data_IF_422101720085
#
_entry.id   IF_422101720085
#
_cell.length_a   1.000
_cell.length_b   1.000
_cell.length_c   1.000
_cell.angle_alpha   90.00
_cell.angle_beta   90.00
_cell.angle_gamma   90.00
#
_symmetry.space_group_name_H-M   'P 1'
#
loop_
_entity.id
_entity.type
_entity.pdbx_description
1 polymer ?
#
# COMPACT_ATOMS: atom_id res chain seq x y z
N UNK A 1 -8.48 -6.05 3.91
CA UNK A 1 -7.87 -5.47 2.88
C UNK A 1 -6.83 -4.68 2.83
N UNK A 2 -5.74 -4.90 2.55
CA UNK A 2 -4.30 -4.70 2.84
C UNK A 2 -3.96 -4.03 1.70
N UNK A 3 -3.28 -2.57 1.72
CA UNK A 3 -2.30 -2.17 0.57
C UNK A 3 -0.88 -2.41 1.10
N UNK A 4 -0.02 -2.98 0.27
CA UNK A 4 1.48 -3.10 0.55
C UNK A 4 2.12 -2.05 -0.47
N UNK A 5 3.25 -1.56 0.21
CA UNK A 5 4.28 -0.79 -0.92
C UNK A 5 5.83 -1.06 -0.60
N UNK A 6 6.35 -0.96 -1.28
CA UNK A 6 7.85 -0.78 -1.27
C UNK A 6 8.69 0.15 -1.56
N UNK A 7 9.35 1.01 -1.05
CA UNK A 7 9.30 2.05 -0.64
C UNK A 7 11.01 2.82 -0.49
N UNK A 8 11.08 3.29 -0.61
CA UNK A 8 12.56 3.80 0.03
C UNK A 8 12.65 5.55 -0.41
N UNK A 9 13.01 6.44 0.29
CA UNK A 9 13.97 7.92 0.14
C UNK A 9 15.35 7.53 -0.50
N UNK A 10 15.67 9.16 -1.18
CA UNK A 10 17.13 8.46 -1.55
C UNK A 10 17.79 10.01 -1.33
N UNK A 11 18.79 10.19 -0.83
CA UNK A 11 19.17 11.17 -0.69
C UNK A 11 20.66 11.36 -0.72
N UNK A 12 21.70 12.16 -0.64
CA UNK A 12 22.75 12.15 -1.15
C UNK A 12 24.21 13.52 -0.34
N UNK A 13 23.17 13.88 0.55
CA UNK A 13 24.42 14.68 1.66
C UNK A 13 24.42 14.60 2.93
N UNK A 14 24.75 14.97 4.09
CA UNK A 14 25.35 14.63 5.29
C UNK A 14 24.07 15.13 6.52
N UNK A 15 23.43 16.28 6.21
CA UNK A 15 22.34 16.22 7.41
C UNK A 15 21.25 15.95 6.85
N UNK A 16 20.20 15.61 7.35
CA UNK A 16 18.43 15.31 7.17
C UNK A 16 18.09 16.30 8.02
N UNK A 17 17.39 17.26 7.26
CA UNK A 17 16.03 18.32 8.19
C UNK A 17 14.92 18.29 8.08
N UNK A 18 14.44 17.29 7.03
CA UNK A 18 13.08 16.79 7.49
C UNK A 18 12.61 15.51 6.81
N UNK A 19 12.08 14.42 7.27
CA UNK A 19 11.78 13.12 6.94
C UNK A 19 11.09 13.03 5.45
N UNK A 20 11.69 11.89 4.54
CA UNK A 20 10.34 11.48 3.19
C UNK A 20 9.24 10.33 4.12
N UNK A 21 8.18 10.57 3.49
CA UNK A 21 7.06 9.73 3.80
C UNK A 21 5.75 9.23 2.83
N UNK A 22 6.37 7.49 3.22
CA UNK A 22 4.68 7.15 1.97
C UNK A 22 3.52 6.84 2.54
N UNK A 23 2.30 7.93 2.73
CA UNK A 23 1.41 7.05 3.20
C UNK A 23 0.45 6.56 2.44
N UNK A 24 0.12 5.32 2.32
CA UNK A 24 -0.69 4.01 1.86
C UNK A 24 -2.37 5.03 1.62
N UNK A 25 -2.88 4.51 0.49
CA UNK A 25 -4.51 5.55 -0.08
C UNK A 25 -5.26 4.26 -0.40
N UNK A 26 -6.76 4.60 -0.45
CA UNK A 26 -7.16 4.00 -0.86
C UNK A 26 -8.62 4.88 -1.53
N UNK A 27 -9.00 4.83 -2.31
CA UNK A 27 -10.05 5.84 -3.42
C UNK A 27 -11.19 5.12 -3.96
N UNK A 28 -12.06 5.38 -3.32
CA UNK A 28 -13.43 4.75 -3.12
C UNK A 28 -14.73 5.81 -3.83
N UNK A 29 -15.36 5.45 -4.68
CA UNK A 29 -16.22 6.17 -5.50
C UNK A 29 -15.92 7.80 -5.69
N UNK A 30 -14.50 8.05 -5.58
CA UNK A 30 -14.01 9.38 -6.03
C UNK A 30 -13.44 9.60 -4.31
N UNK A 31 -13.76 9.48 -3.52
CA UNK A 31 -13.00 9.94 -2.33
C UNK A 31 -12.07 9.15 -1.93
N UNK A 32 -10.89 9.75 -1.52
CA UNK A 32 -9.30 8.99 -1.29
C UNK A 32 -9.38 8.98 0.81
N UNK A 33 -9.15 8.18 0.85
CA UNK A 33 -8.99 8.04 2.16
C UNK A 33 -7.46 7.58 2.55
N UNK A 34 -6.74 8.71 3.37
CA UNK A 34 -5.14 7.79 3.77
C UNK A 34 -5.32 7.51 5.13
N UNK A 35 -3.79 6.28 4.90
CA UNK A 35 -3.68 5.67 5.79
C UNK A 35 -2.78 6.31 7.12
N UNK A 36 -2.28 6.12 7.96
CA UNK A 36 -0.71 6.45 9.11
C UNK A 36 0.13 6.58 7.81
N UNK A 37 0.68 7.55 7.82
CA UNK A 37 2.38 7.57 7.02
C UNK A 37 3.51 7.00 7.93
N UNK A 38 4.49 6.92 7.04
CA UNK A 38 5.16 5.49 7.15
C UNK A 38 6.37 6.22 6.73
N UNK A 39 7.81 6.60 7.93
CA UNK A 39 8.72 7.34 7.72
C UNK A 39 9.48 6.21 6.66
N UNK A 40 9.98 6.72 5.44
CA UNK A 40 10.79 6.27 4.37
C UNK A 40 12.53 5.93 4.93
N UNK A 41 12.97 4.48 4.49
CA UNK A 41 14.21 4.47 5.03
C UNK A 41 15.12 5.17 3.38
N UNK A 42 16.51 4.67 3.39
CA UNK A 42 17.36 5.02 2.71
C UNK A 42 17.56 3.68 1.56
N UNK A 43 17.00 2.46 2.42
CA UNK A 43 16.79 1.75 1.57
C UNK A 43 15.62 0.97 1.08
N UNK A 44 15.16 0.22 -0.09
CA UNK A 44 13.83 -0.56 -0.45
C UNK A 44 13.49 -1.12 0.80
N UNK A 45 12.28 -0.08 1.77
CA UNK A 45 11.74 -1.38 2.68
C UNK A 45 10.17 -1.77 2.35
N UNK A 46 9.49 -2.61 2.64
CA UNK A 46 8.28 -3.02 2.68
C UNK A 46 7.45 -2.44 3.71
N UNK A 47 6.28 -1.80 3.19
CA UNK A 47 5.02 -0.93 4.14
C UNK A 47 3.99 -1.79 4.05
N UNK A 48 3.24 -1.48 4.93
CA UNK A 48 1.78 -1.83 4.73
C UNK A 48 0.80 -1.28 5.54
N UNK A 49 -0.37 -1.24 5.22
CA UNK A 49 -1.50 -0.79 5.73
C UNK A 49 -2.77 -1.32 5.58
N UNK A 50 -3.66 -2.09 6.58
CA UNK A 50 -5.07 -2.76 6.35
C UNK A 50 -6.29 -1.68 6.68
N UNK A 51 -6.93 -1.77 5.87
CA UNK A 51 -8.32 -1.63 5.94
C UNK A 51 -9.18 -2.78 6.78
N UNK A 52 -9.80 -2.87 8.04
CA UNK A 52 -10.59 -3.72 8.65
C UNK A 52 -11.98 -3.91 7.94
N UNK A 53 -12.70 -2.86 7.65
CA UNK A 53 -13.61 -2.20 7.06
C UNK A 53 -13.58 -1.22 6.04
N UNK A 54 -14.51 -0.55 5.32
CA UNK A 54 -14.52 0.09 3.85
C UNK A 54 -14.43 1.57 4.26
N UNK A 55 -13.54 2.35 4.30
CA UNK A 55 -13.14 3.33 5.23
C UNK A 55 -14.55 4.74 4.68
N UNK A 56 -15.32 4.20 3.46
CA UNK A 56 -16.22 4.83 2.92
C UNK A 56 -17.52 4.87 3.93
N UNK A 57 -18.50 3.75 4.04
CA UNK A 57 -19.04 2.89 4.65
C UNK A 57 -19.07 2.60 5.39
N UNK A 58 -18.28 2.27 6.52
CA UNK A 58 -17.69 1.58 7.72
C UNK A 58 -18.18 0.53 7.97
N UNK A 59 -18.52 -0.42 6.80
CA UNK A 59 -19.15 -2.13 6.42
C UNK A 59 -18.09 -2.96 6.61
N UNK A 60 -18.12 -4.04 5.97
CA UNK A 60 -17.20 -4.83 5.63
C UNK A 60 -17.05 -4.37 4.17
N UNK A 61 -16.08 -5.04 3.31
CA UNK A 61 -15.62 -4.94 2.32
C UNK A 61 -16.43 -5.62 1.39
N UNK A 62 -17.26 -5.38 0.71
CA UNK A 62 -17.69 -5.74 -0.74
C UNK A 62 -16.65 -5.99 -1.76
N UNK A 63 -17.36 -7.13 -2.87
CA UNK A 63 -16.16 -7.33 -4.38
C UNK A 63 -16.45 -6.60 -4.93
N UNK A 64 -17.66 -5.81 -5.24
CA UNK A 64 -18.04 -4.52 -5.73
C UNK A 64 -17.28 -3.06 -5.07
N UNK A 65 -16.85 -3.14 -4.12
CA UNK A 65 -15.80 -2.23 -3.89
C UNK A 65 -14.53 -2.25 -4.15
N UNK A 66 -14.38 -3.60 -3.74
CA UNK A 66 -12.60 -4.17 -4.14
C UNK A 66 -12.78 -3.67 -5.62
N UNK A 67 -13.57 -4.20 -6.80
CA UNK A 67 -13.75 -3.62 -8.35
C UNK A 67 -13.33 -2.13 -8.60
N UNK A 68 -13.96 -2.00 -7.93
CA UNK A 68 -14.04 -0.38 -8.54
C UNK A 68 -12.41 0.93 -7.26
N UNK A 69 -12.14 -0.05 -6.47
CA UNK A 69 -10.88 0.48 -5.49
C UNK A 69 -9.62 1.15 -6.47
N UNK A 70 -9.12 1.80 -6.29
CA UNK A 70 -7.75 2.71 -6.35
C UNK A 70 -7.40 2.65 -5.66
N UNK A 71 -6.05 1.89 -5.49
CA UNK A 71 -5.11 1.67 -4.43
C UNK A 71 -3.79 2.77 -4.64
N UNK A 72 -3.42 3.71 -3.84
CA UNK A 72 -2.15 4.22 -4.12
C UNK A 72 -1.27 4.72 -3.13
N UNK A 73 0.00 5.62 -3.12
CA UNK A 73 0.51 5.71 -2.29
C UNK A 73 0.62 7.47 -2.25
N UNK A 74 0.53 8.24 -1.22
CA UNK A 74 1.11 9.81 -1.22
C UNK A 74 2.96 9.53 -0.83
N UNK A 75 3.54 10.14 -1.74
CA UNK A 75 4.86 10.31 -1.43
C UNK A 75 5.37 11.77 -0.90
N UNK A 76 5.68 11.90 -0.14
CA UNK A 76 5.98 13.37 0.55
C UNK A 76 7.59 13.26 0.59
N UNK A 77 8.06 14.33 -0.60
CA UNK A 77 9.69 14.50 -0.32
C UNK A 77 10.14 15.45 1.12
N UNK A 78 10.89 14.69 1.46
CA UNK A 78 11.49 15.25 2.36
C UNK A 78 12.84 16.48 2.27
N UNK A 79 13.81 16.83 3.11
CA UNK A 79 14.58 18.21 2.81
C UNK A 79 15.82 17.69 3.44
N UNK A 80 16.84 18.35 3.23
CA UNK A 80 18.19 17.40 3.76
C UNK A 80 19.27 19.25 2.66
N UNK A 81 20.54 19.16 3.60
CA UNK A 81 21.21 20.16 3.62
C UNK A 81 21.15 21.26 4.66
N UNK A 82 21.04 22.28 4.25
CA UNK A 82 21.24 23.97 5.68
C UNK A 82 19.59 23.72 5.51
N UNK A 83 19.24 23.85 6.86
CA UNK A 83 18.06 24.76 7.17
C UNK A 83 17.37 26.01 6.49
N UNK A 84 18.31 26.91 6.31
CA UNK A 84 17.77 27.98 5.61
C UNK A 84 17.09 27.91 4.23
N UNK A 85 18.24 26.89 3.58
CA UNK A 85 18.35 26.68 2.21
C UNK A 85 17.94 25.29 1.66
N UNK A 86 16.77 24.49 2.57
CA UNK A 86 17.34 22.85 2.13
C UNK A 86 17.05 22.47 0.38
N UNK A 87 17.52 21.40 0.25
CA UNK A 87 17.30 20.79 -0.99
C UNK A 87 16.17 19.76 -1.11
N UNK A 88 15.78 19.91 -1.49
CA UNK A 88 14.31 18.51 -2.00
C UNK A 88 14.76 17.40 -2.30
N UNK A 89 14.29 16.34 -1.13
CA UNK A 89 14.74 14.94 -1.15
C UNK A 89 14.40 14.24 -2.18
N UNK A 90 13.98 13.10 -2.28
CA UNK A 90 13.55 12.23 -3.36
C UNK A 90 12.95 10.87 -2.77
N UNK A 91 11.46 11.00 -3.33
CA UNK A 91 11.04 9.19 -2.69
C UNK A 91 10.32 8.50 -3.87
N UNK A 92 10.97 7.01 -3.86
CA UNK A 92 10.75 6.52 -5.13
C UNK A 92 9.93 4.94 -4.62
N UNK A 93 8.98 4.59 -5.14
CA UNK A 93 7.97 3.25 -4.76
C UNK A 93 8.25 2.58 -6.02
N UNK A 94 8.75 0.93 -5.74
CA UNK A 94 9.08 0.15 -6.55
C UNK A 94 8.34 -1.05 -7.20
N UNK A 95 6.92 -1.09 -5.94
CA UNK A 95 5.85 -2.37 -5.55
C UNK A 95 4.78 -1.36 -4.92
N UNK A 96 3.55 -1.77 -5.36
CA UNK A 96 2.87 -1.27 -4.97
C UNK A 96 1.60 -2.45 -5.20
N UNK A 97 1.28 -3.17 -4.11
CA UNK A 97 -0.25 -4.27 -4.47
C UNK A 97 -1.18 -4.20 -3.20
N UNK A 98 -2.10 -4.83 -3.26
CA UNK A 98 -3.51 -4.88 -2.50
C UNK A 98 -3.18 -6.56 -2.15
N UNK A 99 -3.71 -6.87 -0.77
CA UNK A 99 -3.63 -8.25 -0.69
C UNK A 99 -5.09 -8.21 0.17
N UNK A 100 -6.26 -8.80 -0.53
CA UNK A 100 -7.29 -9.12 -0.33
C UNK A 100 -7.98 -10.72 0.51
N UNK A 101 -8.33 -10.52 1.68
CA UNK A 101 -8.99 -11.52 2.41
C UNK A 101 -10.28 -11.92 2.16
N UNK A 102 -10.92 -13.28 1.61
CA UNK A 102 -11.87 -13.84 1.35
C UNK A 102 -12.10 -14.72 1.33
N UNK A 103 -13.36 -15.07 1.78
CA UNK A 103 -13.71 -16.48 2.39
C UNK A 103 -14.75 -17.05 1.01
N UNK A 104 -13.69 -17.91 0.43
CA UNK A 104 -14.88 -18.58 -0.89
C UNK A 104 -16.34 -19.05 -0.61
N UNK A 105 -17.03 -18.89 -1.29
CA UNK A 105 -18.39 -19.76 -1.56
C UNK A 105 -18.32 -21.52 -1.59
N UNK A 106 -18.93 -22.24 -0.63
CA UNK A 106 -18.54 -23.61 -0.96
C UNK A 106 -18.53 -24.58 -2.33
N UNK A 107 -19.85 -23.93 -2.75
CA UNK A 107 -19.60 -24.11 -3.99
C UNK A 107 -18.71 -23.63 -5.02
N UNK A 108 -17.79 -22.65 -4.99
CA UNK A 108 -16.57 -22.41 -5.76
C UNK A 108 -15.49 -23.18 -5.51
N UNK A 109 -15.46 -23.87 -3.91
CA UNK A 109 -14.04 -25.10 -3.64
C UNK A 109 -14.22 -26.18 -3.98
N UNK A 110 -13.47 -26.63 -5.21
CA UNK A 110 -12.89 -28.05 -5.93
C UNK A 110 -13.63 -28.74 -4.86
N UNK A 111 -13.99 -29.58 -5.41
CA UNK A 111 -14.32 -30.80 -4.50
C UNK A 111 -13.06 -31.26 -4.20
N UNK A 112 -13.13 -32.16 -2.64
CA UNK A 112 -11.87 -33.07 -2.53
C UNK A 112 -11.01 -33.99 -2.87
N UNK A 113 -12.28 -34.51 -3.65
CA UNK A 113 -12.17 -35.69 -4.44
C UNK A 113 -11.72 -35.20 -5.88
N UNK A 114 -11.25 -34.05 -6.68
CA UNK A 114 -10.69 -34.16 -7.56
C UNK A 114 -9.49 -33.38 -7.93
N UNK A 115 -8.82 -34.28 -6.76
CA UNK A 115 -7.28 -34.15 -7.49
C UNK A 115 -7.31 -35.33 -8.10
N UNK A 116 -6.72 -35.15 -8.96
CA UNK A 116 -6.30 -35.94 -10.45
C UNK A 116 -5.81 -37.47 -9.80
N UNK A 117 -6.54 -38.42 -10.05
CA UNK A 117 -6.09 -40.01 -10.35
C UNK A 117 -5.37 -39.51 -11.62
N UNK A 118 -4.09 -39.81 -11.03
CA UNK A 118 -3.20 -40.30 -12.63
C UNK A 118 -3.34 -41.47 -12.99
N UNK A 119 -3.99 -41.21 -14.11
CA UNK A 119 -3.90 -42.37 -15.77
C UNK A 119 -2.83 -41.92 -16.23
N UNK A 120 -1.77 -42.58 -16.51
CA UNK A 120 -1.21 -43.56 -16.53
C UNK A 120 0.29 -43.65 -15.98
#
# INVERSE_FOLDING_TARGET
>A
MTVHFRARWAYAGDIIVAQSYGTPQVRIGGTTYSGKQQALTLSFVSYNRSWSTNPNTKSAWTWQNINDLVAGIRLNAGTYGDNKYPTLGEAYCSQLWVVVDYNEPVANKLPMSLFFQGVR
#
